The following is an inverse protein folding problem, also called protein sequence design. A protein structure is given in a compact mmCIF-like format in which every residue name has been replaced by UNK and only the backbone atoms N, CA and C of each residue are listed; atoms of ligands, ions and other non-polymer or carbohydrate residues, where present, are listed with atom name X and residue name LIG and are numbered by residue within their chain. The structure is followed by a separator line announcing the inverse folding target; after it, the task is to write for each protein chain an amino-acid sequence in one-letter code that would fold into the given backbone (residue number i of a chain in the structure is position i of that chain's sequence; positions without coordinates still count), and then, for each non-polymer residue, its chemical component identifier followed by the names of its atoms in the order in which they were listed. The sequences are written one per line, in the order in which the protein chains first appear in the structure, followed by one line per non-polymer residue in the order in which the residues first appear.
data_IF_279331521313
#
_entry.id   IF_279331521313
#
_cell.length_a   1.000
_cell.length_b   1.000
_cell.length_c   1.000
_cell.angle_alpha   90.00
_cell.angle_beta   90.00
_cell.angle_gamma   90.00
#
_symmetry.space_group_name_H-M   'P 1'
#
loop_
_entity.id
_entity.type
_entity.pdbx_description
1 polymer ?
#
# COMPACT_ATOMS: atom_id res chain seq x y z
N UNK A 1 11.32 -2.92 -2.40
CA UNK A 1 10.29 -2.10 -2.39
C UNK A 1 11.40 -0.32 -3.29
N UNK A 2 10.00 0.42 -3.53
CA UNK A 2 11.12 1.65 -3.88
C UNK A 2 11.18 2.30 -2.57
N UNK A 3 12.24 3.60 -2.39
CA UNK A 3 12.50 4.43 -2.01
C UNK A 3 11.36 5.55 -2.02
N UNK A 4 10.98 6.22 -1.39
CA UNK A 4 10.23 7.55 -1.47
C UNK A 4 10.58 8.74 -1.19
N UNK A 5 10.15 9.60 -2.64
CA UNK A 5 10.47 11.15 -2.50
C UNK A 5 9.25 11.81 -2.19
N UNK A 6 8.68 13.19 -1.76
CA UNK A 6 7.52 13.86 -2.00
C UNK A 6 8.11 15.59 -2.31
N UNK A 7 9.01 15.87 -2.39
CA UNK A 7 10.00 17.23 -2.80
C UNK A 7 10.89 16.93 -3.91
N UNK A 8 11.16 18.15 -4.38
CA UNK A 8 12.27 18.12 -5.37
C UNK A 8 13.39 18.04 -5.24
N UNK A 9 13.41 18.57 -3.93
CA UNK A 9 15.12 18.62 -3.27
C UNK A 9 15.05 17.52 -2.73
N UNK A 10 14.38 16.30 -2.01
CA UNK A 10 14.53 15.26 -1.52
C UNK A 10 15.17 14.85 -2.70
N UNK A 11 14.65 14.85 -4.51
CA UNK A 11 14.87 14.44 -5.32
C UNK A 11 16.32 14.88 -5.83
N UNK A 12 16.87 15.80 -5.57
CA UNK A 12 17.81 16.59 -6.29
C UNK A 12 18.98 16.02 -5.01
N UNK A 13 18.85 15.49 -3.90
CA UNK A 13 19.53 14.72 -2.66
C UNK A 13 19.71 13.12 -3.03
N UNK A 14 19.20 12.70 -4.19
CA UNK A 14 18.97 11.85 -4.82
C UNK A 14 20.04 11.69 -5.95
N UNK A 15 19.30 12.74 -6.77
CA UNK A 15 20.56 12.60 -7.75
C UNK A 15 22.09 13.20 -7.58
N UNK A 16 22.53 13.38 -6.65
CA UNK A 16 23.21 13.92 -5.64
C UNK A 16 23.88 12.39 -5.21
N UNK A 17 23.30 11.60 -4.82
CA UNK A 17 23.40 9.93 -4.26
C UNK A 17 24.17 9.22 -5.78
N UNK A 18 23.53 9.62 -6.27
CA UNK A 18 23.64 8.54 -7.89
C UNK A 18 24.81 9.16 -8.02
N UNK A 19 25.14 9.94 -8.28
CA UNK A 19 26.40 10.78 -8.95
C UNK A 19 27.73 10.37 -8.56
N UNK A 20 27.84 10.35 -6.75
CA UNK A 20 28.73 10.10 -6.20
C UNK A 20 28.62 8.35 -6.11
N UNK A 21 27.95 7.69 -6.21
CA UNK A 21 27.71 6.49 -6.35
C UNK A 21 28.52 5.51 -7.67
N UNK A 22 28.26 6.92 -8.70
CA UNK A 22 28.62 6.65 -10.26
C UNK A 22 30.31 6.92 -10.22
N UNK A 23 30.88 7.52 -9.22
CA UNK A 23 32.07 8.43 -9.33
C UNK A 23 32.05 9.73 -10.52
N UNK A 24 31.16 10.48 -10.54
CA UNK A 24 30.87 11.16 -11.80
C UNK A 24 30.54 10.27 -13.13
N UNK A 25 30.76 9.43 -13.58
CA UNK A 25 30.05 8.89 -14.73
C UNK A 25 29.24 9.12 -15.53
N UNK A 26 28.87 9.60 -16.72
CA UNK A 26 27.63 10.09 -17.24
C UNK A 26 26.44 9.05 -17.30
N UNK A 27 25.13 9.64 -16.81
CA UNK A 27 23.99 8.57 -16.28
C UNK A 27 22.57 9.55 -16.98
N UNK A 28 21.81 8.39 -17.04
CA UNK A 28 20.29 8.96 -17.76
C UNK A 28 19.46 8.49 -16.56
N UNK A 29 17.83 8.51 -16.46
CA UNK A 29 16.94 8.25 -16.22
C UNK A 29 16.02 7.53 -17.12
N UNK A 30 14.90 6.67 -16.39
CA UNK A 30 13.64 6.80 -17.43
C UNK A 30 12.87 6.63 -16.02
N UNK A 31 11.97 7.68 -16.67
CA UNK A 31 10.83 8.30 -16.25
C UNK A 31 9.90 7.05 -16.00
N UNK A 32 8.82 6.74 -15.26
CA UNK A 32 7.58 5.89 -15.47
C UNK A 32 6.21 6.60 -14.37
N UNK A 33 5.28 6.19 -15.14
CA UNK A 33 3.84 6.38 -14.28
C UNK A 33 4.04 5.57 -12.87
N UNK A 34 3.81 5.82 -11.83
CA UNK A 34 3.60 4.61 -10.69
C UNK A 34 2.12 4.41 -10.57
N UNK A 35 2.32 3.25 -10.96
CA UNK A 35 0.56 2.86 -11.77
C UNK A 35 0.44 2.52 -9.86
N UNK A 36 -1.02 2.53 -9.50
CA UNK A 36 -1.35 1.81 -8.14
C UNK A 36 -2.35 0.81 -8.64
N UNK A 37 -1.37 -0.22 -8.29
CA UNK A 37 -2.40 -1.90 -8.49
C UNK A 37 -1.82 -3.27 -7.57
N UNK A 38 -1.34 -4.41 -8.49
CA UNK A 38 -0.78 -5.73 -7.57
C UNK A 38 0.05 -5.39 -8.60
N UNK A 39 1.27 -5.18 -7.63
CA UNK A 39 2.84 -5.81 -8.41
C UNK A 39 2.33 -7.42 -8.91
N UNK A 40 3.14 -7.55 -9.58
CA UNK A 40 3.32 -9.22 -10.58
C UNK A 40 4.46 -9.61 -11.13
N UNK A 41 4.94 -10.47 -10.73
CA UNK A 41 5.88 -11.28 -11.84
C UNK A 41 5.23 -12.52 -12.54
N UNK A 42 5.89 -12.36 -13.43
CA UNK A 42 5.52 -13.33 -15.09
C UNK A 42 6.21 -13.99 -16.06
N UNK A 43 6.65 -15.35 -15.22
CA UNK A 43 7.32 -16.00 -16.33
C UNK A 43 7.44 -16.32 -17.83
N UNK A 44 7.84 -17.09 -18.51
CA UNK A 44 7.89 -17.13 -19.87
C UNK A 44 9.36 -18.12 -20.27
N UNK A 45 9.03 -18.85 -20.69
CA UNK A 45 9.76 -20.28 -20.77
C UNK A 45 9.63 -20.58 -22.34
N UNK A 46 10.95 -20.07 -23.36
CA UNK A 46 10.50 -20.73 -24.85
C UNK A 46 9.51 -19.44 -25.23
N UNK A 47 9.32 -18.39 -24.72
CA UNK A 47 8.14 -17.50 -25.26
C UNK A 47 6.40 -18.08 -24.26
N UNK A 48 6.44 -18.86 -24.09
CA UNK A 48 5.35 -19.14 -23.61
C UNK A 48 5.49 -18.89 -22.04
N UNK A 49 4.41 -17.98 -21.54
CA UNK A 49 3.45 -17.78 -20.29
C UNK A 49 3.33 -19.06 -19.49
N UNK A 50 3.59 -19.33 -18.32
CA UNK A 50 4.67 -20.60 -17.78
C UNK A 50 3.95 -20.20 -16.35
N UNK A 51 4.27 -19.21 -15.85
CA UNK A 51 3.58 -18.78 -14.32
C UNK A 51 3.50 -17.03 -14.41
N UNK A 52 2.45 -17.10 -13.51
CA UNK A 52 1.99 -15.27 -12.58
C UNK A 52 2.10 -15.67 -10.94
N UNK A 53 2.78 -14.74 -10.59
CA UNK A 53 3.14 -14.88 -9.02
C UNK A 53 3.22 -13.44 -8.53
N UNK A 54 2.52 -12.95 -7.44
CA UNK A 54 2.03 -11.60 -7.02
C UNK A 54 3.49 -11.68 -6.04
N UNK A 55 3.31 -10.28 -5.80
CA UNK A 55 4.85 -10.03 -5.14
C UNK A 55 4.89 -10.39 -3.52
N UNK A 56 3.98 -11.02 -2.86
CA UNK A 56 3.22 -11.29 -1.87
C UNK A 56 4.50 -10.34 -0.51
N UNK A 57 5.31 -11.35 -0.01
CA UNK A 57 6.11 -10.57 0.87
C UNK A 57 7.66 -9.93 0.51
N UNK A 58 7.30 -10.45 -0.41
CA UNK A 58 9.11 -9.79 -1.46
C UNK A 58 10.33 -10.83 -1.37
N UNK A 59 9.68 -12.03 -1.51
CA UNK A 59 10.57 -13.15 -1.27
C UNK A 59 9.41 -14.63 -2.04
N UNK A 60 8.21 -14.66 -1.23
CA UNK A 60 7.43 -15.61 -1.70
C UNK A 60 6.37 -14.83 -1.72
N UNK A 61 5.25 -15.08 -3.02
CA UNK A 61 3.83 -14.77 -3.14
C UNK A 61 3.49 -15.92 -3.48
N UNK A 62 1.58 -15.63 -3.85
CA UNK A 62 0.59 -16.55 -4.15
C UNK A 62 0.24 -16.68 -5.80
N UNK A 63 0.80 -18.25 -6.42
CA UNK A 63 0.94 -18.09 -7.87
C UNK A 63 -0.69 -18.15 -8.24
N UNK A 64 -0.85 -17.11 -9.24
CA UNK A 64 -2.09 -16.91 -9.83
C UNK A 64 -2.02 -16.88 -11.50
N UNK A 65 -1.36 -17.94 -11.77
CA UNK A 65 -1.27 -18.17 -13.40
C UNK A 65 -2.51 -18.28 -13.77
N UNK A 66 -3.66 -18.92 -13.61
CA UNK A 66 -4.77 -19.23 -14.08
C UNK A 66 -5.72 -18.12 -13.99
N UNK A 67 -5.63 -16.99 -13.08
CA UNK A 67 -6.52 -15.93 -13.36
C UNK A 67 -5.74 -14.86 -14.22
N UNK A 68 -4.30 -15.12 -14.11
CA UNK A 68 -3.70 -13.84 -14.85
C UNK A 68 -3.46 -14.24 -16.22
N UNK A 69 -3.83 -15.59 -16.64
CA UNK A 69 -3.72 -15.91 -17.88
C UNK A 69 -5.39 -15.60 -18.94
N UNK A 70 -6.26 -14.97 -17.83
CA UNK A 70 -7.46 -14.44 -18.45
C UNK A 70 -7.31 -12.63 -18.72
N UNK A 71 -6.52 -12.09 -18.47
CA UNK A 71 -6.06 -11.01 -18.69
C UNK A 71 -5.82 -10.56 -19.94
N UNK A 72 -6.60 -10.17 -20.91
CA UNK A 72 -6.90 -9.78 -22.15
C UNK A 72 -5.60 -9.09 -22.99
N UNK A 73 -4.94 -8.18 -22.42
CA UNK A 73 -4.17 -7.62 -22.68
C UNK A 73 -3.01 -8.05 -22.55
N UNK A 74 -2.50 -9.38 -22.29
CA UNK A 74 -1.45 -10.22 -21.62
C UNK A 74 -1.33 -11.39 -22.82
N UNK A 75 -0.19 -11.44 -23.68
CA UNK A 75 0.62 -12.09 -24.72
C UNK A 75 0.80 -13.33 -23.84
N UNK A 76 0.11 -14.33 -24.07
CA UNK A 76 0.04 -15.92 -23.61
C UNK A 76 1.78 -16.77 -24.21
N UNK A 77 1.95 -15.75 -25.35
CA UNK A 77 3.16 -16.15 -25.88
C UNK A 77 3.80 -14.87 -26.75
N UNK A 78 5.04 -14.77 -26.44
CA UNK A 78 5.81 -14.00 -27.07
C UNK A 78 6.19 -13.46 -28.12
N UNK A 79 5.92 -12.50 -28.76
CA UNK A 79 6.40 -12.41 -30.93
C UNK A 79 7.68 -12.12 -30.24
N UNK A 80 8.41 -12.44 -32.04
CA UNK A 80 9.93 -12.04 -32.15
C UNK A 80 10.65 -12.89 -31.47
N UNK A 81 11.82 -12.24 -31.51
CA UNK A 81 13.00 -13.21 -30.66
C UNK A 81 13.18 -12.37 -29.36
N UNK A 82 13.16 -13.28 -28.27
CA UNK A 82 13.49 -13.50 -27.21
C UNK A 82 14.40 -14.60 -26.52
N UNK A 83 14.61 -13.69 -25.35
CA UNK A 83 15.75 -15.09 -24.86
C UNK A 83 15.13 -16.22 -24.37
N UNK A 84 15.87 -17.33 -24.12
CA UNK A 84 15.29 -19.08 -23.47
C UNK A 84 14.14 -18.58 -22.34
N UNK A 85 14.64 -17.73 -21.66
CA UNK A 85 13.89 -17.74 -20.06
C UNK A 85 13.35 -16.14 -20.04
N UNK A 86 12.36 -15.37 -19.59
CA UNK A 86 12.12 -14.23 -19.55
C UNK A 86 11.10 -14.00 -18.40
N UNK A 87 11.33 -13.16 -17.25
CA UNK A 87 10.81 -12.76 -16.19
C UNK A 87 10.17 -10.98 -16.52
N UNK A 88 9.41 -11.13 -16.83
CA UNK A 88 8.32 -9.86 -16.90
C UNK A 88 7.57 -9.32 -15.37
N UNK A 89 7.88 -8.39 -14.89
CA UNK A 89 7.48 -7.59 -13.65
C UNK A 89 6.60 -6.81 -14.26
N UNK A 90 5.42 -6.49 -13.92
CA UNK A 90 4.66 -5.24 -13.97
C UNK A 90 3.50 -5.40 -12.78
N UNK A 91 2.63 -4.19 -13.40
CA UNK A 91 1.07 -3.88 -12.22
C UNK A 91 0.09 -4.23 -12.98
N UNK A 92 -0.52 -5.30 -12.50
CA UNK A 92 -1.65 -5.62 -12.57
C UNK A 92 -2.76 -4.61 -11.93
N UNK A 93 -3.77 -4.02 -12.63
CA UNK A 93 -4.56 -3.40 -12.54
C UNK A 93 -6.25 -3.21 -12.91
N UNK A 94 -6.58 -2.76 -11.87
CA UNK A 94 -8.56 -2.51 -12.46
C UNK A 94 -8.72 -1.34 -13.48
N UNK A 95 -9.25 -1.03 -14.57
CA UNK A 95 -9.15 0.30 -15.55
C UNK A 95 -10.45 0.62 -14.44
N UNK A 96 -10.62 2.75 -14.32
CA UNK A 96 -11.06 3.11 -13.44
C UNK A 96 -12.21 3.12 -13.83
N UNK A 97 -12.82 3.17 -14.52
CA UNK A 97 -14.30 3.08 -15.74
C UNK A 97 -14.84 1.82 -15.45
N UNK A 98 -13.47 0.53 -15.15
CA UNK A 98 -14.33 -1.00 -15.10
C UNK A 98 -14.69 -1.04 -13.41
N UNK A 99 -14.21 -0.45 -12.95
CA UNK A 99 -14.63 -0.20 -11.56
C UNK A 99 -15.44 0.67 -11.09
N UNK A 100 -15.93 1.64 -11.78
CA UNK A 100 -17.12 2.13 -12.18
C UNK A 100 -18.34 1.69 -12.04
N UNK A 101 -18.29 0.88 -13.18
CA UNK A 101 -19.25 -0.12 -13.96
C UNK A 101 -19.50 -1.20 -12.36
N UNK A 102 -18.33 -1.72 -11.88
CA UNK A 102 -18.35 -2.79 -10.91
C UNK A 102 -19.58 -2.14 -9.53
N UNK A 103 -19.10 -0.71 -9.76
CA UNK A 103 -19.42 -0.06 -7.94
C UNK A 103 -21.30 -0.09 -8.09
N UNK A 104 -21.12 0.50 -9.45
CA UNK A 104 -22.85 0.93 -10.02
C UNK A 104 -24.03 -0.66 -9.88
N UNK A 105 -23.15 -1.83 -10.51
CA UNK A 105 -23.69 -2.98 -10.50
C UNK A 105 -23.99 -3.55 -9.02
N UNK A 106 -22.79 -3.24 -7.58
CA UNK A 106 -22.87 -3.96 -6.46
C UNK A 106 -24.29 -2.55 -6.21
N UNK A 107 -24.09 -1.37 -5.99
CA UNK A 107 -25.08 -0.75 -5.75
C UNK A 107 -26.71 -0.86 -6.12
N UNK A 108 -26.89 -1.41 -7.29
CA UNK A 108 -28.06 -1.79 -8.04
C UNK A 108 -28.33 -3.08 -7.27
N UNK A 109 -27.66 -4.10 -6.92
CA UNK A 109 -27.90 -5.48 -5.96
C UNK A 109 -27.81 -4.74 -4.56
N UNK A 110 -27.23 -3.78 -3.75
CA UNK A 110 -27.69 -3.65 -2.44
C UNK A 110 -26.82 -4.31 -1.84
N UNK A 111 -25.48 -4.45 -2.84
CA UNK A 111 -23.89 -4.58 -2.25
C UNK A 111 -23.12 -3.78 -1.85
N UNK A 112 -22.46 -3.95 -0.66
CA UNK A 112 -21.05 -2.92 -0.12
C UNK A 112 -20.45 -2.66 -1.29
N UNK A 113 -20.30 -1.01 -1.93
CA UNK A 113 -19.48 -0.97 -2.70
C UNK A 113 -17.63 -1.11 -2.58
N UNK A 114 -17.32 -1.53 -3.39
CA UNK A 114 -15.62 -1.44 -3.16
C UNK A 114 -14.78 -0.09 -3.14
N UNK A 115 -13.82 -0.51 -2.35
CA UNK A 115 -13.10 0.78 -1.76
C UNK A 115 -12.36 1.56 -2.97
N UNK A 116 -11.86 1.24 -3.66
CA UNK A 116 -10.40 1.56 -4.42
C UNK A 116 -10.44 0.48 -5.76
N UNK A 117 -9.75 0.98 -6.88
CA UNK A 117 -9.38 -0.38 -7.78
C UNK A 117 -8.25 -0.94 -7.38
N UNK A 118 -7.44 -0.60 -6.72
CA UNK A 118 -5.89 -1.38 -6.44
C UNK A 118 -6.98 -2.93 -5.37
N UNK A 119 -7.19 -2.45 -4.57
CA UNK A 119 -8.25 -3.24 -3.81
C UNK A 119 -9.12 -4.41 -4.61
N UNK A 120 -9.86 -3.62 -4.95
CA UNK A 120 -11.14 -4.07 -6.46
C UNK A 120 -9.87 -5.29 -7.18
N UNK A 121 -8.67 -4.87 -7.93
CA UNK A 121 -7.67 -5.40 -8.75
C UNK A 121 -7.28 -6.97 -7.90
N UNK A 122 -7.13 -6.52 -6.48
CA UNK A 122 -6.31 -7.47 -5.50
C UNK A 122 -7.18 -8.67 -4.94
N UNK A 123 -8.57 -8.10 -4.55
CA UNK A 123 -9.33 -9.67 -4.53
C UNK A 123 -9.90 -10.57 -5.74
N UNK A 124 -9.43 -9.69 -6.63
CA UNK A 124 -10.15 -10.26 -7.81
C UNK A 124 -8.61 -11.22 -8.15
N UNK A 125 -7.49 -11.13 -8.71
CA UNK A 125 -6.74 -12.04 -8.40
C UNK A 125 -6.78 -12.84 -7.40
N UNK A 126 -7.49 -13.22 -6.29
CA UNK A 126 -7.48 -14.58 -5.09
C UNK A 126 -8.70 -15.05 -5.42
N UNK A 127 -9.53 -14.87 -6.64
CA UNK A 127 -10.51 -15.53 -6.63
C UNK A 127 -10.19 -16.90 -7.26
N UNK A 128 -10.78 -18.12 -6.90
CA UNK A 128 -10.93 -19.99 -7.20
C UNK A 128 -11.34 -19.84 -8.52
N UNK A 129 -12.40 -19.10 -9.02
CA UNK A 129 -12.98 -19.23 -10.37
C UNK A 129 -12.30 -17.87 -11.25
N UNK A 130 -11.79 -18.40 -12.07
CA UNK A 130 -10.80 -17.68 -13.47
C UNK A 130 -11.51 -17.17 -14.12
N UNK A 131 -12.96 -17.95 -14.80
CA UNK A 131 -14.05 -16.75 -15.06
C UNK A 131 -14.84 -15.83 -13.96
N UNK A 132 -14.40 -15.45 -12.83
CA UNK A 132 -14.71 -14.47 -12.36
C UNK A 132 -13.64 -13.21 -12.63
N UNK A 133 -12.57 -13.93 -12.25
CA UNK A 133 -11.35 -13.13 -13.00
C UNK A 133 -11.45 -12.43 -14.39
N UNK A 134 -11.87 -12.96 -15.01
CA UNK A 134 -12.38 -13.01 -16.43
C UNK A 134 -13.02 -11.56 -16.75
N UNK A 135 -14.37 -11.68 -16.22
CA UNK A 135 -15.30 -10.71 -15.70
C UNK A 135 -14.88 -9.47 -15.06
N UNK A 136 -14.32 -9.68 -14.09
CA UNK A 136 -13.50 -8.33 -13.78
C UNK A 136 -12.26 -7.16 -15.01
N UNK A 137 -11.69 -7.49 -16.09
CA UNK A 137 -11.23 -7.39 -17.42
C UNK A 137 -9.84 -6.33 -16.69
N UNK A 138 -9.08 -6.83 -15.87
CA UNK A 138 -7.88 -6.61 -15.70
C UNK A 138 -7.50 -6.22 -16.65
N UNK A 139 -6.49 -5.25 -16.24
CA UNK A 139 -5.02 -5.27 -17.77
C UNK A 139 -3.86 -5.26 -16.95
N UNK A 140 -2.81 -5.08 -17.51
CA UNK A 140 -1.37 -5.30 -17.41
C UNK A 140 -0.83 -4.38 -17.67
N UNK A 141 0.41 -3.47 -17.24
CA UNK A 141 1.68 -3.25 -17.59
C UNK A 141 3.04 -3.60 -17.56
N UNK A 142 3.90 -3.90 -18.10
CA UNK A 142 5.04 -3.65 -17.82
C UNK A 142 5.70 -2.65 -17.65
N UNK A 143 6.53 -3.13 -16.50
CA UNK A 143 7.91 -2.01 -16.00
C UNK A 143 9.33 -2.82 -15.77
N UNK A 144 9.37 -3.48 -15.79
CA UNK A 144 10.71 -4.42 -16.22
C UNK A 144 10.82 -5.82 -16.75
N UNK A 145 11.81 -5.99 -17.14
CA UNK A 145 12.44 -7.12 -18.26
C UNK A 145 13.86 -8.07 -17.61
N UNK A 146 13.57 -8.90 -16.86
CA UNK A 146 14.31 -9.69 -15.98
C UNK A 146 14.78 -10.53 -16.86
N UNK A 147 16.17 -11.60 -17.37
CA UNK A 147 16.84 -12.65 -18.10
C UNK A 147 17.56 -12.81 -17.39
N UNK A 148 18.12 -14.17 -17.52
CA UNK A 148 19.21 -15.14 -16.71
C UNK A 148 20.54 -14.30 -17.62
N UNK A 149 21.47 -13.35 -16.56
CA UNK A 149 22.56 -12.66 -17.32
C UNK A 149 22.03 -11.33 -18.11
N UNK A 150 22.45 -10.49 -18.93
CA UNK A 150 23.08 -9.14 -19.48
C UNK A 150 22.47 -9.20 -20.63
N UNK A 151 21.18 -9.48 -20.94
CA UNK A 151 20.73 -9.43 -22.53
C UNK A 151 20.68 -7.87 -22.74
N UNK A 152 19.99 -6.77 -21.77
CA UNK A 152 20.01 -5.44 -22.45
C UNK A 152 20.71 -4.38 -21.52
N UNK A 153 21.47 -3.20 -22.31
CA UNK A 153 21.98 -2.94 -21.76
C UNK A 153 21.58 -1.64 -20.73
N UNK A 154 20.25 -1.24 -21.00
CA UNK A 154 19.78 -0.03 -20.69
C UNK A 154 18.38 -0.85 -20.24
N UNK A 155 17.61 -0.27 -19.04
CA UNK A 155 16.24 -0.31 -18.74
C UNK A 155 15.10 0.19 -19.88
N UNK A 156 15.29 1.39 -20.79
CA UNK A 156 14.63 1.48 -21.28
C UNK A 156 14.67 0.38 -22.82
N UNK A 157 15.76 -0.28 -23.06
CA UNK A 157 15.99 -0.84 -24.39
C UNK A 157 14.79 -2.29 -23.65
N UNK A 158 15.12 -2.65 -22.67
CA UNK A 158 14.00 -3.56 -21.86
C UNK A 158 12.56 -3.45 -22.13
N UNK A 159 12.38 -2.53 -22.33
CA UNK A 159 10.71 -1.87 -22.18
C UNK A 159 10.29 -2.00 -23.80
N UNK A 160 11.47 -1.19 -24.58
CA UNK A 160 11.37 -1.54 -25.87
C UNK A 160 11.03 -3.15 -26.44
N UNK A 161 12.04 -4.01 -26.03
CA UNK A 161 11.88 -5.36 -25.96
C UNK A 161 10.29 -5.84 -25.56
N UNK A 162 10.14 -5.28 -24.33
CA UNK A 162 9.09 -5.70 -24.39
C UNK A 162 7.75 -5.80 -24.77
N UNK A 163 7.80 -4.64 -25.63
CA UNK A 163 6.70 -3.48 -26.11
C UNK A 163 6.86 -4.48 -27.39
N UNK A 164 8.08 -4.68 -28.49
CA UNK A 164 7.96 -5.61 -29.23
C UNK A 164 7.76 -7.06 -29.37
N UNK A 165 8.10 -8.00 -28.16
CA UNK A 165 7.21 -9.25 -27.92
C UNK A 165 5.67 -8.58 -27.64
N UNK A 166 5.24 -7.55 -27.83
CA UNK A 166 3.39 -7.82 -27.70
C UNK A 166 3.24 -7.72 -26.16
N UNK A 167 3.84 -7.17 -25.19
CA UNK A 167 3.29 -6.78 -23.54
C UNK A 167 3.16 -5.79 -24.19
N UNK A 168 2.21 -5.33 -22.76
CA UNK A 168 1.66 -3.69 -22.64
C UNK A 168 2.82 -3.87 -21.90
N UNK A 169 3.32 -2.15 -22.17
CA UNK A 169 4.01 -1.46 -22.07
C UNK A 169 2.99 0.04 -22.02
N UNK A 170 3.46 0.61 -20.79
CA UNK A 170 2.91 1.47 -20.73
C UNK A 170 3.01 3.05 -22.12
N UNK A 171 2.50 3.80 -22.57
CA UNK A 171 3.10 4.99 -23.68
C UNK A 171 3.44 6.22 -23.02
N UNK A 172 3.72 6.30 -21.28
CA UNK A 172 4.01 7.34 -20.93
C UNK A 172 5.16 7.07 -20.51
N UNK A 173 6.14 6.45 -20.39
CA UNK A 173 7.53 6.48 -20.03
C UNK A 173 8.55 7.43 -20.84
N UNK A 174 9.12 8.08 -20.32
CA UNK A 174 10.45 8.94 -21.03
C UNK A 174 11.95 8.47 -20.09
N UNK A 175 12.75 8.66 -21.34
CA UNK A 175 13.94 8.47 -21.15
C UNK A 175 14.29 10.05 -20.89
N UNK A 176 14.75 10.42 -19.60
CA UNK A 176 15.24 11.91 -19.41
C UNK A 176 17.06 11.95 -19.36
N UNK A 177 17.59 12.95 -20.07
CA UNK A 177 19.16 12.91 -19.80
C UNK A 177 19.61 13.56 -18.73
N UNK A 178 19.21 14.29 -17.72
CA UNK A 178 19.73 14.80 -16.60
C UNK A 178 18.49 14.94 -15.60
N UNK A 179 18.66 15.50 -14.37
CA UNK A 179 17.37 15.87 -13.43
C UNK A 179 16.49 16.74 -13.90
N UNK A 180 16.46 17.60 -14.71
CA UNK A 180 15.74 19.06 -15.19
C UNK A 180 14.95 18.19 -15.86
N UNK A 181 15.08 17.70 -16.73
CA UNK A 181 14.17 16.55 -17.83
C UNK A 181 13.16 15.55 -16.58
N UNK A 182 13.60 15.19 -15.71
CA UNK A 182 12.92 14.32 -14.63
C UNK A 182 12.34 15.22 -14.26
N UNK A 183 12.08 16.49 -13.53
CA UNK A 183 11.47 17.71 -13.07
C UNK A 183 10.29 17.86 -14.13
N UNK A 184 10.95 18.36 -15.21
CA UNK A 184 9.70 18.70 -16.23
C UNK A 184 8.86 17.35 -16.59
N UNK A 185 9.71 16.32 -16.54
CA UNK A 185 8.40 14.84 -16.83
C UNK A 185 7.45 14.79 -15.25
N UNK A 186 8.19 15.62 -14.39
CA UNK A 186 7.31 15.41 -12.89
C UNK A 186 6.16 16.23 -13.54
N UNK A 187 6.26 17.72 -13.66
CA UNK A 187 5.19 18.67 -13.65
C UNK A 187 4.30 18.36 -15.02
N UNK A 188 4.31 17.94 -15.67
CA UNK A 188 3.57 17.31 -17.05
C UNK A 188 2.84 16.45 -16.20
N UNK A 189 3.42 15.58 -15.92
CA UNK A 189 2.01 14.33 -15.38
C UNK A 189 1.36 14.88 -14.12
N UNK A 190 1.75 16.21 -13.59
CA UNK A 190 0.80 16.56 -12.16
C UNK A 190 0.01 16.47 -12.51
N UNK A 191 -0.93 17.13 -13.72
CA UNK A 191 -2.20 16.73 -13.94
C UNK A 191 -2.78 16.06 -14.93
N UNK A 192 -1.89 15.79 -16.50
CA UNK A 192 -2.54 14.69 -16.86
C UNK A 192 -2.27 13.23 -16.75
N UNK A 193 -2.17 12.78 -15.13
CA UNK A 193 -1.96 11.38 -14.95
C UNK A 193 -3.55 11.51 -14.68
N UNK A 194 -3.98 12.10 -14.51
CA UNK A 194 -6.30 11.70 -13.92
C UNK A 194 -7.12 11.60 -15.30
N UNK A 195 -5.84 11.54 -16.66
CA UNK A 195 -6.34 10.70 -18.09
C UNK A 195 -6.61 9.91 -18.05
N UNK A 196 -5.21 9.15 -17.11
CA UNK A 196 -5.02 7.44 -17.77
C UNK A 196 -6.28 6.53 -17.17
N UNK A 197 -6.17 5.71 -17.64
CA UNK A 197 -7.27 4.83 -17.33
C UNK A 197 -7.10 3.81 -16.12
N UNK A 198 -6.18 4.54 -15.14
CA UNK A 198 -5.65 3.86 -14.23
C UNK A 198 -4.83 4.89 -13.00
N UNK A 199 -5.22 4.72 -11.82
CA UNK A 199 -5.11 5.58 -11.16
C UNK A 199 -3.12 5.52 -10.59
N UNK A 200 -2.81 6.66 -10.90
CA UNK A 200 -1.12 6.94 -10.41
C UNK A 200 -0.93 7.90 -8.67
N UNK A 201 0.01 7.12 -8.25
CA UNK A 201 0.26 7.53 -6.82
C UNK A 201 1.98 8.52 -7.13
N UNK A 202 2.17 8.75 -8.08
CA UNK A 202 3.54 9.29 -8.51
C UNK A 202 4.36 9.13 -9.58
N UNK A 203 5.83 8.98 -9.42
CA UNK A 203 6.31 8.94 -10.74
C UNK A 203 7.74 8.06 -10.22
N UNK A 204 7.88 7.05 -10.91
CA UNK A 204 8.96 5.85 -10.51
C UNK A 204 10.12 6.06 -11.53
N UNK A 205 11.69 6.62 -10.52
CA UNK A 205 12.95 7.39 -11.63
C UNK A 205 13.42 6.11 -11.23
N UNK A 206 13.96 6.02 -12.19
CA UNK A 206 15.42 4.68 -12.55
C UNK A 206 16.46 5.17 -12.85
N UNK A 207 17.57 4.87 -13.21
CA UNK A 207 19.26 5.12 -13.66
C UNK A 207 18.63 3.84 -14.79
N UNK A 208 18.91 4.40 -16.19
CA UNK A 208 18.40 3.87 -17.31
C UNK A 208 19.63 2.54 -17.80
N UNK A 209 21.00 2.67 -17.78
CA UNK A 209 22.02 1.65 -17.81
C UNK A 209 22.05 0.76 -16.46
N UNK A 210 21.66 -0.15 -17.04
CA UNK A 210 21.55 -1.73 -15.78
C UNK A 210 23.17 -2.32 -15.38
N UNK A 211 24.34 -1.50 -16.04
CA UNK A 211 25.50 -1.69 -15.07
C UNK A 211 25.53 -0.81 -13.55
N UNK A 212 25.21 0.34 -14.28
CA UNK A 212 25.15 1.57 -13.16
C UNK A 212 24.22 1.17 -12.15
N UNK A 213 22.62 0.35 -12.47
CA UNK A 213 22.12 -0.08 -11.70
C UNK A 213 22.57 -1.07 -10.20
N UNK A 214 23.79 -2.16 -10.95
CA UNK A 214 24.39 -2.92 -10.52
C UNK A 214 25.57 -2.61 -9.25
N UNK A 215 26.40 -1.20 -9.79
CA UNK A 215 27.15 -1.08 -9.35
C UNK A 215 26.59 -0.22 -7.92
N UNK A 216 25.56 0.72 -8.26
CA UNK A 216 24.40 1.56 -6.98
C UNK A 216 24.14 0.42 -6.53
N UNK A 217 23.27 -0.81 -6.38
CA UNK A 217 22.95 -1.99 -5.99
C UNK A 217 21.80 -1.56 -4.84
N UNK A 218 22.07 -2.05 -4.02
CA UNK A 218 20.73 -1.71 -3.02
C UNK A 218 20.82 -1.71 -1.35
N UNK A 219 19.43 -1.34 -0.95
CA UNK A 219 20.17 -0.95 0.67
C UNK A 219 19.35 -2.56 1.56
N UNK A 220 18.76 -2.49 2.21
CA UNK A 220 18.12 -3.21 3.05
C UNK A 220 16.78 -3.62 2.51
N UNK A 221 15.67 -2.64 1.89
CA UNK A 221 15.03 -2.50 1.76
C UNK A 221 14.18 -1.72 0.19
N UNK A 222 15.20 -1.18 -0.34
CA UNK A 222 14.74 -0.52 -1.89
C UNK A 222 16.46 -0.66 -2.38
N UNK A 223 16.16 -0.44 -3.71
CA UNK A 223 17.27 -0.32 -5.03
C UNK A 223 17.77 1.17 -4.95
N UNK A 224 19.49 1.71 -4.72
CA UNK A 224 19.99 2.86 -4.45
C UNK A 224 19.69 3.77 -6.16
N UNK A 225 19.48 3.05 -7.21
CA UNK A 225 19.50 3.26 -8.26
C UNK A 225 17.91 3.55 -8.95
N UNK A 226 16.73 3.32 -8.05
CA UNK A 226 15.56 3.93 -7.92
C UNK A 226 15.07 4.50 -6.75
N UNK A 227 13.74 5.24 -6.92
CA UNK A 227 13.38 6.41 -5.97
C UNK A 227 11.85 6.57 -6.82
N UNK A 228 10.64 6.39 -6.08
CA UNK A 228 8.93 6.90 -5.84
C UNK A 228 8.90 8.39 -5.49
N UNK A 229 9.04 9.54 -6.60
CA UNK A 229 8.37 10.84 -6.62
C UNK A 229 7.13 10.35 -6.46
N UNK A 230 6.49 10.76 -5.12
CA UNK A 230 5.11 11.15 -4.96
C UNK A 230 4.77 12.31 -4.98
N UNK A 231 3.63 12.58 -5.53
CA UNK A 231 2.69 13.99 -5.70
C UNK A 231 2.38 14.47 -4.18
N UNK A 232 2.39 15.21 -4.10
CA UNK A 232 1.39 15.83 -2.57
C UNK A 232 0.39 15.32 -2.81
N UNK A 233 -0.59 14.93 -1.48
CA UNK A 233 -1.41 14.23 -1.48
C UNK A 233 -2.61 14.90 -1.56
N UNK A 234 -3.43 14.53 -2.10
CA UNK A 234 -5.04 15.03 -2.22
C UNK A 234 -5.17 15.97 -0.49
N UNK A 235 -5.99 16.78 -0.09
CA UNK A 235 -5.70 17.62 0.64
C UNK A 235 -7.20 17.91 0.85
N UNK A 236 -8.16 17.54 1.75
CA UNK A 236 -9.05 17.59 2.05
C UNK A 236 -9.60 18.45 3.54
N UNK A 237 -10.37 19.61 3.61
CA UNK A 237 -10.71 20.75 4.62
C UNK A 237 -12.35 19.86 5.50
N UNK A 238 -11.81 19.24 6.39
CA UNK A 238 -13.07 18.95 6.80
C UNK A 238 -13.52 19.18 8.56
N UNK A 239 -14.17 18.93 9.15
CA UNK A 239 -14.72 19.18 10.63
C UNK A 239 -14.15 18.04 11.50
N UNK A 240 -13.71 18.64 12.44
CA UNK A 240 -13.31 17.49 13.57
C UNK A 240 -14.01 17.84 14.53
N UNK A 241 -15.09 16.15 14.80
CA UNK A 241 -16.13 15.78 15.77
C UNK A 241 -15.13 15.59 17.32
N UNK A 242 -14.80 14.39 17.04
CA UNK A 242 -13.76 13.93 18.34
C UNK A 242 -12.91 13.56 17.75
N UNK A 243 -11.96 12.91 19.42
CA UNK A 243 -10.69 12.53 19.33
C UNK A 243 -10.79 10.90 20.16
N UNK A 244 -10.98 9.70 19.29
CA UNK A 244 -10.55 8.17 20.04
C UNK A 244 -9.41 8.25 20.01
N UNK A 245 -9.40 7.18 21.47
CA UNK A 245 -7.43 6.88 21.71
C UNK A 245 -7.58 4.86 21.61
N UNK A 246 -6.80 4.78 20.39
CA UNK A 246 -6.22 3.35 20.52
C UNK A 246 -5.31 2.94 20.90
N UNK A 247 -5.72 1.94 22.31
CA UNK A 247 -4.31 0.91 23.32
C UNK A 247 -3.75 0.13 22.04
N UNK A 248 -2.59 0.29 21.75
CA UNK A 248 -1.95 -1.10 20.44
C UNK A 248 -1.40 -1.98 21.53
N UNK A 249 -0.89 -3.00 20.78
CA UNK A 249 -0.22 -4.09 20.89
C UNK A 249 0.96 -3.84 22.45
N UNK A 250 1.61 -2.83 22.44
CA UNK A 250 2.55 -2.85 23.00
C UNK A 250 1.65 -1.06 24.10
N UNK A 251 1.14 -1.39 24.50
CA UNK A 251 0.48 -0.32 25.50
C UNK A 251 0.24 1.07 24.72
N UNK A 252 1.14 1.65 23.54
CA UNK A 252 0.82 2.78 22.70
C UNK A 252 -0.32 3.51 22.68
N UNK A 253 -0.58 4.88 23.22
CA UNK A 253 -2.22 4.89 23.07
C UNK A 253 -1.97 6.14 21.87
N UNK A 254 -2.79 5.55 20.76
CA UNK A 254 -2.76 6.41 19.35
C UNK A 254 -4.10 7.38 19.24
N UNK A 255 -3.99 8.72 19.21
CA UNK A 255 -5.63 9.49 18.91
C UNK A 255 -5.74 9.05 17.45
N UNK A 256 -6.96 9.15 17.15
CA UNK A 256 -7.38 9.20 15.89
C UNK A 256 -8.97 10.09 15.91
N UNK A 257 -8.72 11.06 14.96
CA UNK A 257 -9.65 11.83 15.03
C UNK A 257 -10.81 10.93 13.88
N UNK A 258 -12.02 11.64 14.53
CA UNK A 258 -13.13 11.32 13.85
C UNK A 258 -13.67 12.88 12.97
N UNK A 259 -13.63 12.24 11.73
CA UNK A 259 -14.30 13.44 11.22
C UNK A 259 -15.75 13.71 10.23
N UNK A 260 -15.97 15.17 10.28
CA UNK A 260 -17.39 15.07 8.90
C UNK A 260 -16.52 14.12 8.04
N UNK A 261 -17.27 13.26 7.01
CA UNK A 261 -17.01 12.63 6.29
C UNK A 261 -16.73 13.20 4.63
N UNK A 262 -16.09 13.37 4.49
CA UNK A 262 -14.70 14.50 3.21
C UNK A 262 -14.57 13.42 1.88
N UNK A 263 -14.77 13.13 1.07
CA UNK A 263 -14.11 12.76 -0.34
C UNK A 263 -12.82 13.17 -0.32
N UNK A 264 -11.80 12.40 -0.33
CA UNK A 264 -10.43 12.57 -0.47
C UNK A 264 -9.65 11.35 -1.37
N UNK A 265 -8.80 11.91 -2.40
CA UNK A 265 -8.49 10.60 -3.34
C UNK A 265 -9.57 9.69 -3.91
N UNK A 266 -10.28 9.35 -4.24
CA UNK A 266 -11.51 9.02 -4.27
C UNK A 266 -12.37 8.08 -3.19
N UNK A 267 -12.05 8.20 -2.00
CA UNK A 267 -12.35 7.75 -0.81
C UNK A 267 -13.24 8.46 -0.14
N UNK A 268 -14.11 7.97 0.83
CA UNK A 268 -14.64 8.86 1.84
C UNK A 268 -13.90 9.13 2.74
N UNK A 269 -13.09 9.59 3.59
CA UNK A 269 -11.95 10.44 5.09
C UNK A 269 -13.27 10.45 6.10
N UNK A 270 -13.72 9.67 6.97
CA UNK A 270 -13.98 9.64 8.28
C UNK A 270 -13.40 9.64 9.37
N UNK A 271 -11.94 8.98 9.42
CA UNK A 271 -10.93 9.27 10.62
C UNK A 271 -9.61 9.16 9.65
N UNK A 272 -8.88 10.00 10.87
CA UNK A 272 -7.48 10.38 10.44
C UNK A 272 -6.54 10.23 11.66
N UNK A 273 -5.41 9.67 11.21
CA UNK A 273 -4.15 9.47 12.50
C UNK A 273 -3.88 11.37 12.88
N UNK A 274 -3.80 11.45 14.16
CA UNK A 274 -3.40 12.65 15.04
C UNK A 274 -2.05 12.25 15.32
N UNK A 275 -0.87 10.95 15.17
CA UNK A 275 0.01 10.55 15.89
C UNK A 275 0.38 10.56 16.98
N UNK A 276 0.49 11.52 17.55
CA UNK A 276 0.72 11.14 19.45
C UNK A 276 -0.10 12.69 19.86
N UNK A 277 0.48 13.16 21.24
CA UNK A 277 0.05 13.94 21.86
C UNK A 277 0.71 15.33 21.58
N UNK A 278 2.19 15.22 20.90
CA UNK A 278 3.33 16.14 20.94
C UNK A 278 1.96 16.76 19.43
N UNK A 279 1.89 15.94 18.67
CA UNK A 279 1.38 16.55 17.19
C UNK A 279 -0.30 17.43 17.92
N UNK A 280 -1.00 16.70 18.98
CA UNK A 280 -2.38 17.55 19.40
C UNK A 280 -1.94 19.27 19.66
N UNK A 281 -0.97 18.75 20.35
CA UNK A 281 -0.28 20.13 21.48
C UNK A 281 0.12 21.27 19.95
N UNK A 282 0.53 20.59 19.26
CA UNK A 282 1.69 21.27 18.19
C UNK A 282 0.69 22.16 16.77
N UNK A 283 -0.47 21.59 16.98
CA UNK A 283 -1.59 21.77 15.85
C UNK A 283 -2.50 22.57 16.66
N UNK A 284 -2.40 22.87 18.09
CA UNK A 284 -3.18 23.31 18.98
C UNK A 284 -4.51 23.14 18.41
N UNK A 285 -4.95 21.22 18.32
CA UNK A 285 -6.41 20.79 18.17
C UNK A 285 -7.35 21.36 19.29
N UNK A 286 -8.54 21.57 18.45
CA UNK A 286 -9.80 22.06 19.41
C UNK A 286 -10.76 21.12 18.50
N UNK A 287 -11.68 20.82 19.48
CA UNK A 287 -13.36 20.03 18.87
C UNK A 287 -14.04 20.82 18.21
N UNK A 288 -14.69 20.50 17.26
CA UNK A 288 -15.22 21.36 16.01
C UNK A 288 -14.17 22.13 15.02
N UNK A 289 -13.03 22.21 15.00
CA UNK A 289 -12.37 22.64 13.83
C UNK A 289 -12.17 22.22 13.31
N UNK A 290 -12.27 23.25 12.31
CA UNK A 290 -11.80 22.66 10.78
C UNK A 290 -10.39 22.24 10.58
N UNK A 291 -9.99 20.92 10.27
CA UNK A 291 -8.84 20.14 9.75
C UNK A 291 -8.46 19.95 8.86
N UNK A 292 -7.44 20.35 8.11
CA UNK A 292 -6.91 19.68 6.61
C UNK A 292 -6.00 18.11 6.65
N UNK A 293 -6.49 17.67 6.40
CA UNK A 293 -6.48 16.20 5.49
C UNK A 293 -5.89 15.58 4.70
N UNK A 294 -5.11 14.71 5.00
CA UNK A 294 -3.70 14.54 3.59
C UNK A 294 -4.00 13.11 3.37
N UNK A 295 -3.94 12.26 2.76
CA UNK A 295 -4.08 10.83 2.74
C UNK A 295 -2.31 10.63 1.96
N UNK A 296 -1.56 10.28 3.24
CA UNK A 296 0.07 9.60 2.71
C UNK A 296 0.08 8.61 2.05
N UNK A 297 0.07 8.34 0.68
CA UNK A 297 0.56 6.97 -0.15
C UNK A 297 -0.39 6.51 0.15
N UNK A 298 -1.68 7.05 -0.01
CA UNK A 298 -2.80 6.04 -0.10
C UNK A 298 -4.25 5.04 0.93
N UNK A 299 -3.20 5.13 1.47
CA UNK A 299 -3.22 4.19 2.95
C UNK A 299 -4.09 4.84 4.71
N UNK A 300 -3.28 5.92 4.91
CA UNK A 300 -3.37 6.25 6.12
C UNK A 300 -3.69 7.68 5.92
N UNK A 301 -4.94 8.65 6.33
CA UNK A 301 -4.89 9.82 6.48
C UNK A 301 -4.73 10.09 7.72
N UNK A 302 -4.19 11.60 7.68
CA UNK A 302 -3.25 12.28 8.83
C UNK A 302 -3.88 13.61 8.95
N UNK A 303 -4.20 14.39 10.18
CA UNK A 303 -4.16 15.60 10.28
C UNK A 303 -2.73 16.29 9.81
N UNK A 304 -2.99 17.87 9.39
CA UNK A 304 -1.78 18.20 8.58
C UNK A 304 -1.80 19.29 9.12
N UNK A 305 -2.88 20.01 9.50
CA UNK A 305 -3.39 21.28 9.39
C UNK A 305 -4.52 21.89 10.49
N UNK A 306 -4.52 22.64 10.68
CA UNK A 306 -5.86 23.37 11.41
C UNK A 306 -6.57 24.50 10.46
N UNK A 307 -7.12 24.84 10.08
CA UNK A 307 -7.95 26.26 9.90
C UNK A 307 -8.46 27.03 10.90
N UNK A 308 -7.63 28.19 11.57
CA UNK A 308 -7.71 28.86 12.24
C UNK A 308 -8.36 30.11 12.30
N UNK A 309 -8.40 30.46 10.97
CA UNK A 309 -9.66 31.74 10.59
C UNK A 309 -10.84 31.05 10.67
N UNK A 310 -10.96 29.50 10.64
CA UNK A 310 -12.84 29.37 10.43
C UNK A 310 -12.76 28.72 12.10
N UNK A 311 -11.69 29.28 13.13
CA UNK A 311 -12.26 28.32 14.86
C UNK A 311 -13.29 28.82 15.09
N UNK A 312 -14.28 28.01 15.86
CA UNK A 312 -15.52 28.77 16.64
C UNK A 312 -14.77 29.39 18.20
N UNK A 313 -15.63 30.63 18.41
CA UNK A 313 -15.36 30.72 19.72
C UNK A 313 -15.65 30.14 20.87
N UNK A 314 -14.73 30.10 21.54
CA UNK A 314 -15.04 28.92 22.68
C UNK A 314 -14.35 27.80 22.44
N UNK A 315 -13.79 27.14 21.19
CA UNK A 315 -13.62 25.88 21.32
C UNK A 315 -12.42 25.22 22.64
N UNK A 316 -12.82 24.01 22.39
CA UNK A 316 -12.31 22.94 23.51
C UNK A 316 -10.98 22.70 23.11
N UNK A 317 -9.65 23.14 24.28
CA UNK A 317 -8.64 22.80 23.27
C UNK A 317 -8.78 20.21 23.87
N UNK A 318 -8.47 20.05 22.83
CA UNK A 318 -7.98 18.69 23.11
C UNK A 318 -7.07 18.51 24.13
N UNK A 319 -7.76 17.24 25.35
CA UNK A 319 -6.58 17.23 25.98
C UNK A 319 -6.54 15.67 26.07
N UNK A 320 -5.28 14.83 26.26
CA UNK A 320 -4.63 13.33 25.92
C UNK A 320 -5.19 13.45 27.02
N UNK A 321 -5.65 12.26 27.19
CA UNK A 321 -6.37 11.06 28.31
C UNK A 321 -5.19 10.74 29.34
N UNK A 322 -5.27 10.55 30.78
CA UNK A 322 -4.00 10.85 31.82
C UNK A 322 -4.61 8.91 32.31
N UNK A 323 -5.50 8.09 31.91
CA UNK A 323 -5.67 7.27 32.07
C UNK A 323 -6.08 6.36 30.78
N UNK A 324 -5.65 4.81 30.90
CA UNK A 324 -6.04 4.22 29.83
C UNK A 324 -7.64 4.14 29.20
N UNK A 325 -7.84 4.47 28.36
CA UNK A 325 -9.29 4.45 27.86
C UNK A 325 -9.92 3.24 27.94
N UNK A 326 -9.28 1.97 27.81
CA UNK A 326 -9.44 0.54 27.71
C UNK A 326 -9.43 -0.38 28.81
N UNK A 327 -8.80 0.40 30.28
CA UNK A 327 -8.64 -0.51 30.94
C UNK A 327 -8.51 0.33 32.63
N UNK A 328 -8.88 1.89 32.49
CA UNK A 328 -8.40 2.84 33.52
C UNK A 328 -6.96 2.88 34.22
N UNK A 329 -6.28 2.27 33.49
CA UNK A 329 -4.46 2.24 34.76
C UNK A 329 -4.15 3.32 33.95
N UNK A 330 -3.35 4.45 34.78
CA UNK A 330 -3.03 5.50 34.50
C UNK A 330 -1.90 5.31 33.43
N UNK A 331 -1.99 5.86 32.62
CA UNK A 331 -0.62 6.26 31.35
C UNK A 331 0.56 6.64 31.80
N UNK A 332 1.55 5.82 31.41
CA UNK A 332 2.97 6.65 31.73
C UNK A 332 3.56 7.16 30.44
N UNK A 333 4.35 7.80 30.49
CA UNK A 333 5.19 8.81 28.89
C UNK A 333 6.98 8.22 29.53
N UNK A 334 7.53 7.78 28.95
CA UNK A 334 8.67 6.97 29.54
C UNK A 334 9.68 8.23 28.55
N UNK A 335 10.59 8.21 28.94
CA UNK A 335 11.48 9.31 28.96
C UNK A 335 11.80 9.47 27.31
N UNK A 336 12.11 10.34 26.77
CA UNK A 336 12.03 10.42 25.16
C UNK A 336 11.34 9.72 24.50
N UNK A 337 10.27 9.17 24.70
CA UNK A 337 9.11 9.02 23.72
C UNK A 337 7.96 9.77 23.48
N UNK A 338 7.38 9.64 22.71
CA UNK A 338 6.14 10.38 22.19
C UNK A 338 5.26 10.02 22.48
N UNK A 339 5.01 8.76 22.75
CA UNK A 339 3.97 7.72 22.85
C UNK A 339 3.18 7.75 24.51
N UNK A 340 2.39 8.12 24.94
CA UNK A 340 1.87 7.57 26.33
C UNK A 340 1.27 6.15 26.05
N UNK A 341 1.89 5.66 27.33
CA UNK A 341 1.81 3.98 26.55
C UNK A 341 0.94 3.42 28.27
N UNK A 342 -0.07 2.60 27.82
CA UNK A 342 -0.62 1.94 29.24
C UNK A 342 0.21 1.07 29.71
N UNK A 343 0.67 1.03 31.10
CA UNK A 343 1.39 -0.21 31.72
C UNK A 343 0.75 -1.21 31.94
N UNK A 344 0.00 -1.22 31.77
CA UNK A 344 -1.15 -3.02 32.00
C UNK A 344 -0.97 -4.14 31.29
N UNK A 345 0.65 -4.44 31.07
CA UNK A 345 1.06 -5.45 29.82
C UNK A 345 0.58 -6.88 30.34
N UNK A 346 -0.78 -7.23 31.69
CA UNK A 346 -0.89 -8.36 32.06
C UNK A 346 -2.28 -8.43 31.77
N UNK A 347 -3.52 -7.37 31.72
CA UNK A 347 -4.59 -7.16 32.11
C UNK A 347 -5.59 -6.44 31.09
N UNK A 348 -4.41 -5.16 30.34
CA UNK A 348 -5.38 -4.29 29.18
C UNK A 348 -5.81 -5.12 28.07
N UNK A 349 -7.14 -5.27 28.03
CA UNK A 349 -7.61 -6.25 26.88
C UNK A 349 -7.50 -5.58 25.84
N UNK A 350 -7.19 -4.65 24.92
CA UNK A 350 -6.79 -4.60 23.74
C UNK A 350 -4.90 -4.79 23.17
N UNK A 351 -4.32 -4.68 24.96
CA UNK A 351 -2.82 -5.02 24.47
C UNK A 351 -2.59 -7.07 24.61
N UNK A 352 -3.68 -7.35 25.61
CA UNK A 352 -4.26 -9.08 25.09
C UNK A 352 -4.35 -9.19 24.13
N UNK A 353 -5.39 -9.04 23.15
CA UNK A 353 -5.97 -9.00 22.41
C UNK A 353 -4.70 -8.93 20.77
N UNK A 354 -4.65 -7.70 21.18
CA UNK A 354 -3.63 -7.55 20.27
C UNK A 354 -2.11 -8.36 19.81
N UNK A 355 -2.06 -8.70 20.93
CA UNK A 355 -0.60 -9.72 21.11
C UNK A 355 -1.21 -11.12 20.71
N UNK A 356 -2.18 -11.50 21.08
CA UNK A 356 -3.14 -12.99 20.40
C UNK A 356 -2.68 -12.95 18.68
N UNK A 357 -3.71 -11.81 17.73
CA UNK A 357 -3.54 -11.43 16.81
C UNK A 357 -1.93 -11.19 15.94
N UNK A 358 -1.04 -10.64 16.83
CA UNK A 358 0.16 -10.73 16.29
C UNK A 358 0.65 -12.42 16.15
N UNK A 359 0.38 -12.91 17.09
CA UNK A 359 0.80 -14.34 17.46
C UNK A 359 0.77 -15.39 16.14
N UNK A 360 -0.27 -15.42 15.84
CA UNK A 360 -0.92 -15.95 14.77
C UNK A 360 -0.56 -15.59 13.31
N UNK A 361 -0.45 -14.11 13.23
CA UNK A 361 0.03 -13.84 12.13
C UNK A 361 1.34 -13.93 11.27
N UNK A 362 1.10 -13.65 9.97
CA UNK A 362 2.21 -14.18 9.01
C UNK A 362 3.58 -14.20 9.11
N UNK A 363 3.55 -13.12 10.11
CA UNK A 363 5.21 -12.74 10.54
C UNK A 363 5.81 -13.39 11.71
N UNK A 364 4.61 -14.21 12.32
CA UNK A 364 5.03 -14.54 13.55
C UNK A 364 5.04 -16.49 13.28
N UNK A 365 3.82 -16.88 13.83
CA UNK A 365 3.89 -18.57 14.11
C UNK A 365 3.36 -19.08 12.72
N UNK A 366 2.58 -17.84 11.65
CA UNK A 366 1.93 -18.15 10.80
C UNK A 366 1.06 -19.65 10.66
N UNK A 367 -0.24 -19.19 12.00
CA UNK A 367 -1.13 -20.61 11.57
C UNK A 367 -2.23 -20.40 10.45
N UNK A 368 -2.25 -21.16 9.98
CA UNK A 368 -3.15 -21.30 8.65
C UNK A 368 -4.61 -21.70 8.85
N UNK A 369 -5.67 -20.84 8.26
CA UNK A 369 -6.69 -20.58 8.73
C UNK A 369 -7.40 -19.82 9.93
N UNK A 370 -5.99 -19.53 10.94
CA UNK A 370 -6.66 -18.96 12.46
C UNK A 370 -5.67 -17.30 12.18
N UNK A 371 -6.97 -16.51 11.70
CA UNK A 371 -6.40 -15.22 10.85
C UNK A 371 -6.63 -14.04 12.28
N UNK A 372 -5.75 -12.82 12.20
CA UNK A 372 -6.14 -11.79 13.26
C UNK A 372 -7.38 -11.66 13.44
N UNK A 373 -8.30 -11.73 12.92
CA UNK A 373 -9.83 -10.91 12.77
C UNK A 373 -10.74 -12.36 13.95
N UNK A 374 -10.12 -13.11 13.24
CA UNK A 374 -10.92 -14.67 13.85
C UNK A 374 -10.41 -15.20 15.04
N UNK A 375 -8.99 -15.10 15.30
CA UNK A 375 -8.31 -15.19 17.08
C UNK A 375 -9.41 -13.92 17.59
N UNK A 376 -9.24 -12.61 17.06
CA UNK A 376 -9.83 -11.25 18.25
C UNK A 376 -11.09 -11.62 18.41
N UNK A 377 -11.75 -12.10 17.50
CA UNK A 377 -13.28 -12.81 17.73
C UNK A 377 -13.11 -13.53 18.93
N UNK A 378 -12.32 -14.59 18.93
CA UNK A 378 -12.40 -15.61 19.45
C UNK A 378 -11.70 -15.36 21.59
N UNK A 379 -10.76 -13.87 21.43
CA UNK A 379 -11.04 -13.48 22.41
C UNK A 379 -11.88 -12.51 22.85
N UNK A 380 -12.70 -12.21 22.25
CA UNK A 380 -13.68 -11.02 22.42
C UNK A 380 -15.46 -12.33 23.24
N UNK A 381 -14.89 -13.22 22.47
CA UNK A 381 -16.28 -14.51 23.13
C UNK A 381 -15.65 -15.09 24.21
N UNK A 382 -14.33 -14.26 24.58
CA UNK A 382 -13.73 -15.26 26.32
C UNK A 382 -13.59 -17.12 25.96
N UNK A 383 -13.42 -17.26 24.28
CA UNK A 383 -12.82 -18.59 24.06
C UNK A 383 -11.39 -18.94 23.94
N UNK A 384 -10.07 -17.46 24.51
CA UNK A 384 -8.85 -17.58 24.21
C UNK A 384 -8.78 -15.96 24.99
N UNK A 385 -7.79 -16.28 25.67
CA UNK A 385 -7.08 -15.59 27.18
C UNK A 385 -5.91 -15.41 26.43
N UNK A 386 -4.97 -16.67 26.19
CA UNK A 386 -3.50 -16.69 26.19
C UNK A 386 -3.20 -17.67 24.93
N UNK A 387 -1.96 -17.21 24.57
CA UNK A 387 -1.53 -17.76 23.30
C UNK A 387 -1.78 -19.44 23.29
N UNK A 388 -1.65 -20.38 24.96
CA UNK A 388 -1.59 -21.62 24.97
C UNK A 388 -3.55 -21.79 24.61
N UNK A 389 -4.10 -20.70 25.15
CA UNK A 389 -5.60 -21.29 24.46
C UNK A 389 -6.08 -21.66 23.54
N UNK A 390 -5.07 -21.36 22.39
CA UNK A 390 -5.21 -21.17 21.18
C UNK A 390 -5.03 -22.36 20.53
N UNK A 391 -4.33 -23.58 21.47
CA UNK A 391 -4.13 -24.92 20.85
C UNK A 391 -5.37 -25.98 21.59
N UNK A 392 -5.37 -25.40 22.65
CA UNK A 392 -6.96 -26.05 22.88
C UNK A 392 -8.05 -25.92 22.71
N UNK A 393 -8.71 -24.81 21.46
CA UNK A 393 -9.56 -24.85 20.66
C UNK A 393 -9.95 -26.21 19.83
N UNK A 394 -9.13 -27.15 19.73
CA UNK A 394 -10.00 -28.22 18.97
C UNK A 394 -11.25 -29.46 20.68
N UNK A 395 -10.92 -28.84 21.60
CA UNK A 395 -11.33 -29.80 22.66
C UNK A 395 -13.37 -28.49 22.67
N UNK A 396 -12.40 -27.64 21.80
CA UNK A 396 -13.80 -26.56 22.41
C UNK A 396 -14.74 -26.72 20.75
N UNK A 397 -14.70 -27.67 20.21
CA UNK A 397 -15.12 -27.63 18.89
C UNK A 397 -16.76 -27.83 18.51
N UNK A 398 -17.17 -28.36 19.29
CA UNK A 398 -18.77 -28.44 19.24
C UNK A 398 -19.02 -26.46 19.73
N UNK A 399 -18.58 -25.54 20.62
CA UNK A 399 -18.67 -24.29 20.48
C UNK A 399 -18.71 -23.38 19.41
N UNK A 400 -17.21 -23.92 18.69
CA UNK A 400 -16.35 -23.36 17.22
C UNK A 400 -17.75 -23.16 16.30
N UNK A 401 -18.31 -24.53 15.92
CA UNK A 401 -18.80 -24.84 15.02
C UNK A 401 -20.65 -23.93 14.84
N UNK A 402 -21.22 -23.29 16.22
CA UNK A 402 -21.96 -22.85 16.30
C UNK A 402 -21.72 -21.38 16.16
N UNK A 403 -20.79 -20.65 15.96
CA UNK A 403 -20.32 -19.75 15.62
C UNK A 403 -20.75 -18.77 14.23
N UNK A 404 -21.35 -17.73 14.33
CA UNK A 404 -21.29 -17.31 12.89
C UNK A 404 -19.89 -17.13 11.95
N UNK A 405 -20.21 -17.58 10.62
CA UNK A 405 -18.77 -18.11 9.93
C UNK A 405 -17.50 -18.85 9.73
N UNK A 406 -18.21 -19.97 10.76
CA UNK A 406 -17.44 -21.15 11.49
C UNK A 406 -18.37 -21.93 11.16
N UNK A 407 -17.81 -23.29 10.42
CA UNK A 407 -18.58 -24.32 10.17
C UNK A 407 -18.24 -25.53 10.83
N UNK A 408 -18.62 -26.81 10.17
CA UNK A 408 -17.69 -27.87 10.53
C UNK A 408 -16.25 -28.03 9.85
N UNK A 409 -16.07 -27.62 8.95
CA UNK A 409 -14.92 -27.86 8.02
C UNK A 409 -13.46 -26.73 8.67
#
# INVERSE_FOLDING_TARGET
SLGNTYSEDDLREFDERVQRGLEGAPYAYVCEQKFDGVAMSLGYAGGDLHQGVTRGDGTRGDVVTANVRTIRTLPLHLHGSFPAEVEVRGEVFMPNQVFGELNQEREQNGEALLANPRNAASGALKLQDSALVAARKLRFYAYQVLTPGRHFPTHSAGLEAATAWGLPVSPTWRRCANLQEVLDYIHEWAQKRFELPVNTDGIVIKVDDLRQQDQLGLTAKSPRWAIAYKYPTAAARTRLREIIYNVGRTGAVTPVALLDPVPLAGTIVKRASVHNANQIALLDLRLGDMVFVEKGGEIIPKITGVDVAARLEGAEPVRFPTECPACGTPLVRPEGEAHYRCPNERACPPQLKARLEHYVSRKALNIDGLGAETVGRFFDLGLVATPADIYDLPQRRAELVNLERLGEK
#
